data_IF_132916223121
#
_entry.id   IF_132916223121
#
_cell.length_a   1.000
_cell.length_b   1.000
_cell.length_c   1.000
_cell.angle_alpha   90.00
_cell.angle_beta   90.00
_cell.angle_gamma   90.00
#
_symmetry.space_group_name_H-M   'P 1'
#
loop_
_entity.id
_entity.type
_entity.pdbx_description
1 polymer ?
#
# COMPACT_ATOMS: atom_id res chain seq x y z
N UNK A 1 -14.34 -9.94 -9.95
CA UNK A 1 -14.45 -8.54 -9.80
C UNK A 1 -13.05 -7.86 -8.73
N UNK A 2 -12.01 -7.69 -10.04
CA UNK A 2 -11.07 -7.00 -9.52
C UNK A 2 -11.23 -5.51 -9.46
N UNK A 3 -11.07 -4.45 -8.67
CA UNK A 3 -11.53 -3.41 -8.35
C UNK A 3 -9.85 -2.77 -8.30
N UNK A 4 -9.37 -1.76 -9.51
CA UNK A 4 -8.78 -1.07 -9.32
C UNK A 4 -9.18 0.35 -8.29
N UNK A 5 -8.26 0.80 -7.19
CA UNK A 5 -8.59 1.71 -6.04
C UNK A 5 -7.75 2.62 -6.62
N UNK A 6 -8.02 3.91 -6.46
CA UNK A 6 -6.88 5.28 -6.20
C UNK A 6 -6.31 5.25 -4.93
N UNK A 7 -5.38 5.91 -4.87
CA UNK A 7 -4.40 6.33 -3.79
C UNK A 7 -4.94 6.86 -2.84
N UNK A 8 -6.68 7.90 -2.72
CA UNK A 8 -7.18 8.01 -1.70
C UNK A 8 -7.95 6.93 -1.13
N UNK A 9 -8.71 5.98 -1.87
CA UNK A 9 -9.44 4.97 -1.33
C UNK A 9 -8.52 4.00 -0.73
N UNK A 10 -7.06 3.37 -1.30
CA UNK A 10 -6.51 2.53 -0.61
C UNK A 10 -5.97 3.35 0.85
N UNK A 11 -5.92 4.42 0.82
CA UNK A 11 -5.29 5.16 2.21
C UNK A 11 -6.38 5.23 3.18
N UNK A 12 -7.85 5.34 3.21
CA UNK A 12 -8.77 4.95 3.86
C UNK A 12 -8.71 3.94 4.21
N UNK A 13 -8.93 2.77 3.91
CA UNK A 13 -9.12 1.31 3.68
C UNK A 13 -7.78 1.06 4.70
N UNK A 14 -6.73 1.68 4.80
CA UNK A 14 -5.52 1.52 5.26
C UNK A 14 -5.09 2.25 6.71
N UNK A 15 -6.41 2.99 6.36
CA UNK A 15 -6.34 3.95 7.68
C UNK A 15 -4.87 4.57 7.98
N UNK A 16 -4.47 5.40 6.77
CA UNK A 16 -3.66 6.51 6.33
C UNK A 16 -3.66 7.34 5.38
N UNK A 17 -3.04 8.49 5.73
CA UNK A 17 -2.77 9.69 3.99
C UNK A 17 -2.24 8.93 3.23
N UNK A 18 -2.76 9.23 2.06
CA UNK A 18 -2.13 9.36 0.73
C UNK A 18 -0.58 10.09 0.94
N UNK A 19 -0.35 11.07 1.20
CA UNK A 19 0.88 11.61 1.98
C UNK A 19 1.88 10.23 2.46
N UNK A 20 1.17 9.69 3.09
CA UNK A 20 1.93 8.65 3.96
C UNK A 20 2.35 7.10 3.07
N UNK A 21 1.49 6.76 2.17
CA UNK A 21 1.91 6.02 1.15
C UNK A 21 2.56 6.07 0.31
N UNK A 22 2.94 7.16 -0.30
CA UNK A 22 3.54 8.23 -1.11
C UNK A 22 5.23 8.27 -0.64
N UNK A 23 5.43 8.74 0.53
CA UNK A 23 6.42 8.74 1.82
C UNK A 23 7.48 7.00 1.98
N UNK A 24 6.20 6.11 2.18
CA UNK A 24 6.74 4.81 1.97
C UNK A 24 7.60 4.49 0.58
N UNK A 25 6.33 4.82 -0.70
CA UNK A 25 7.13 4.23 -2.13
C UNK A 25 8.45 4.79 -2.16
N UNK A 26 8.27 6.09 -1.90
CA UNK A 26 9.55 7.12 -2.23
C UNK A 26 10.80 6.42 -1.20
N UNK A 27 10.63 5.98 -0.15
CA UNK A 27 11.88 5.25 0.38
C UNK A 27 12.18 4.06 0.57
N UNK A 28 11.32 3.60 -0.35
CA UNK A 28 11.23 1.89 -0.95
C UNK A 28 11.16 0.96 -0.35
N UNK A 29 9.81 1.46 1.14
CA UNK A 29 9.71 0.80 2.00
C UNK A 29 8.24 -0.19 1.58
N UNK A 30 7.61 0.52 0.50
CA UNK A 30 6.26 -0.25 0.05
C UNK A 30 6.48 -0.58 -1.42
N UNK A 31 6.33 -1.84 -2.31
CA UNK A 31 6.38 -1.93 -3.49
C UNK A 31 5.77 -0.57 -4.20
N UNK A 32 6.33 -0.61 -5.43
CA UNK A 32 5.91 0.87 -6.52
C UNK A 32 4.52 0.45 -6.90
N UNK A 33 3.88 1.57 -6.29
CA UNK A 33 2.35 1.31 -7.29
C UNK A 33 2.55 1.14 -9.13
N UNK A 34 1.08 0.81 -9.15
CA UNK A 34 0.90 1.09 -10.82
C UNK A 34 0.68 2.19 -11.03
N UNK A 35 0.62 2.70 -12.08
CA UNK A 35 -0.14 4.06 -12.44
C UNK A 35 -0.80 3.86 -13.46
N UNK A 36 -1.60 4.81 -13.73
CA UNK A 36 -2.67 5.11 -14.88
C UNK A 36 -2.54 6.96 -15.43
N UNK A 37 -3.77 7.25 -15.71
CA UNK A 37 -3.38 8.86 -16.50
C UNK A 37 -3.95 9.66 -15.78
N UNK A 38 -4.30 9.09 -14.20
CA UNK A 38 -5.00 9.62 -13.04
C UNK A 38 -3.66 9.44 -11.87
N UNK A 39 -3.06 8.59 -12.11
CA UNK A 39 -2.10 8.69 -10.37
C UNK A 39 -1.84 7.01 -10.42
N UNK A 40 -2.10 6.73 -8.88
CA UNK A 40 -1.54 5.61 -8.66
C UNK A 40 -2.86 4.81 -8.51
N UNK A 41 -2.63 3.28 -8.69
CA UNK A 41 -3.75 2.71 -9.17
C UNK A 41 -3.05 1.06 -8.28
N UNK A 42 -4.42 0.37 -7.34
CA UNK A 42 -3.68 -0.58 -5.62
C UNK A 42 -5.13 -1.42 -6.87
N UNK A 43 -4.91 -2.58 -6.49
CA UNK A 43 -5.38 -3.70 -6.93
C UNK A 43 -6.15 -4.29 -5.21
N UNK A 44 -6.88 -5.00 -5.27
CA UNK A 44 -7.23 -5.72 -4.08
C UNK A 44 -5.81 -6.26 -3.55
N UNK A 45 -5.55 -6.98 -4.18
CA UNK A 45 -3.95 -7.81 -3.96
C UNK A 45 -2.79 -6.71 -3.10
N UNK A 46 -2.92 -5.41 -3.64
CA UNK A 46 -1.76 -4.39 -3.80
C UNK A 46 -2.21 -4.12 -2.11
N UNK A 47 -3.38 -3.72 -2.06
CA UNK A 47 -4.49 -3.25 -0.67
C UNK A 47 -3.90 -4.57 0.59
N UNK A 48 -4.10 -5.65 0.31
CA UNK A 48 -3.81 -6.66 0.86
C UNK A 48 -2.85 -7.29 1.46
N UNK A 49 -1.29 -7.01 0.48
CA UNK A 49 -0.06 -7.05 0.64
C UNK A 49 0.26 -5.66 1.81
N UNK A 50 -0.14 -5.03 1.38
CA UNK A 50 0.15 -2.98 2.31
C UNK A 50 -0.38 -3.46 3.73
N UNK A 51 -1.19 -4.31 3.98
CA UNK A 51 -1.74 -4.50 5.30
C UNK A 51 -1.32 -5.53 5.88
N UNK A 52 -0.72 -6.65 5.64
CA UNK A 52 0.28 -7.86 5.74
C UNK A 52 1.45 -7.07 5.99
N UNK A 53 1.93 -6.58 5.24
CA UNK A 53 3.34 -5.40 5.61
C UNK A 53 3.03 -4.97 6.89
N UNK A 54 2.05 -4.34 7.49
CA UNK A 54 1.79 -3.48 8.75
C UNK A 54 1.46 -1.98 8.45
N UNK A 55 1.15 -1.55 6.77
CA UNK A 55 0.72 -0.24 6.65
C UNK A 55 -0.67 0.09 7.47
N UNK A 56 -0.60 0.86 8.57
CA UNK A 56 -1.62 1.38 9.35
C UNK A 56 -1.77 0.74 10.48
N UNK A 57 -0.81 -0.41 10.76
CA UNK A 57 -1.51 -1.55 11.96
C UNK A 57 -0.34 -0.19 12.99
N UNK A 58 -0.98 -0.98 14.55
CA UNK A 58 -0.17 -0.21 15.91
C UNK A 58 0.23 -1.72 16.37
N UNK A 59 0.92 -1.55 17.02
CA UNK A 59 2.28 -0.17 16.67
C UNK A 59 2.86 -0.45 15.25
N UNK A 60 3.70 0.70 14.87
CA UNK A 60 4.03 0.48 13.51
C UNK A 60 5.23 -0.30 13.63
N UNK A 61 5.03 -1.17 13.27
CA UNK A 61 5.97 -2.21 12.72
C UNK A 61 5.71 -2.77 10.85
N UNK A 62 6.11 -1.97 9.95
CA UNK A 62 6.61 -2.38 9.03
C UNK A 62 7.18 -3.41 8.41
N UNK A 63 7.15 -4.54 7.42
CA UNK A 63 7.83 -5.69 7.23
C UNK A 63 8.16 -5.12 6.17
N UNK A 64 8.99 -5.74 5.41
CA UNK A 64 9.37 -5.90 3.97
C UNK A 64 8.83 -6.45 3.20
N UNK A 65 8.66 -6.50 1.86
CA UNK A 65 7.60 -6.72 0.88
C UNK A 65 8.18 -8.47 0.57
N UNK A 66 9.58 -8.66 0.46
CA UNK A 66 9.97 -10.16 0.51
C UNK A 66 9.57 -11.01 1.52
N UNK A 67 9.38 -10.39 2.91
CA UNK A 67 9.19 -11.13 4.21
C UNK A 67 7.82 -11.37 3.92
N UNK A 68 6.66 -10.65 3.29
CA UNK A 68 5.53 -10.99 3.35
C UNK A 68 5.29 -11.79 2.46
N UNK A 69 5.69 -11.80 1.07
CA UNK A 69 5.49 -12.78 -0.15
C UNK A 69 6.03 -14.48 0.34
N UNK A 70 7.14 -14.42 0.92
CA UNK A 70 7.99 -15.76 1.08
C UNK A 70 6.91 -16.47 2.38
N UNK A 71 6.58 -15.42 2.59
CA UNK A 71 5.51 -16.21 4.04
C UNK A 71 4.57 -16.98 4.00
#
# INVERSE_FOLDING_TARGET
>A
MDGVFHIGECAKQLDVTPQHLRMLEWQGRIPPARRDLNGRIYSKFDIALLKSMGVGSRPRKLKRAEEVLDA
#
